data_IF_614969808125
#
_entry.id   IF_614969808125
#
_cell.length_a   1.000
_cell.length_b   1.000
_cell.length_c   1.000
_cell.angle_alpha   90.00
_cell.angle_beta   90.00
_cell.angle_gamma   90.00
#
_symmetry.space_group_name_H-M   'P 1'
#
loop_
_entity.id
_entity.type
_entity.pdbx_description
1 polymer ?
#
# COMPACT_ATOMS: atom_id res chain seq x y z
N UNK A 1 -48.04 23.37 62.37
CA UNK A 1 -48.11 23.40 60.39
C UNK A 1 -46.91 23.27 59.94
N UNK A 2 -46.57 21.91 59.18
CA UNK A 2 -45.08 21.82 58.25
C UNK A 2 -45.30 22.36 56.93
N UNK A 3 -44.05 23.09 56.72
CA UNK A 3 -43.07 22.37 55.45
C UNK A 3 -41.68 22.69 55.64
N UNK A 4 -40.46 21.62 55.99
CA UNK A 4 -40.42 20.41 54.80
C UNK A 4 -39.41 20.94 54.23
N UNK A 5 -38.10 20.73 54.99
CA UNK A 5 -36.75 20.00 54.12
C UNK A 5 -36.36 20.25 52.91
N UNK A 6 -35.68 21.11 52.76
CA UNK A 6 -34.70 21.25 50.89
C UNK A 6 -33.51 20.79 51.91
N UNK A 7 -32.58 19.88 51.53
CA UNK A 7 -31.49 19.32 51.24
C UNK A 7 -30.27 19.55 50.23
N UNK A 8 -30.23 20.68 50.30
CA UNK A 8 -29.24 20.99 49.17
C UNK A 8 -27.76 20.82 50.31
N UNK A 9 -27.44 20.29 50.18
CA UNK A 9 -25.70 19.67 50.28
C UNK A 9 -25.12 20.58 49.30
N UNK A 10 -24.99 21.83 49.13
CA UNK A 10 -24.05 22.47 48.56
C UNK A 10 -22.22 21.66 49.45
N UNK A 11 -21.50 21.07 48.09
CA UNK A 11 -20.30 20.94 48.88
C UNK A 11 -19.52 22.28 49.32
N UNK A 12 -20.30 23.62 49.19
CA UNK A 12 -19.47 24.85 49.60
C UNK A 12 -20.48 24.83 51.06
N UNK A 13 -20.18 25.32 52.08
CA UNK A 13 -20.44 25.92 53.64
C UNK A 13 -19.20 26.69 54.14
N UNK A 14 -19.82 27.77 54.13
CA UNK A 14 -18.80 28.83 54.97
C UNK A 14 -18.57 28.06 56.28
N UNK A 15 -17.33 28.33 57.14
CA UNK A 15 -17.77 28.19 58.29
C UNK A 15 -18.31 28.96 59.45
N UNK A 16 -18.37 28.71 60.47
CA UNK A 16 -19.31 29.33 61.36
C UNK A 16 -18.58 30.63 61.83
N UNK A 17 -19.38 32.45 61.67
CA UNK A 17 -18.49 33.41 61.81
C UNK A 17 -17.17 33.79 61.06
N UNK A 18 -17.47 33.16 59.12
CA UNK A 18 -16.25 33.56 58.81
C UNK A 18 -15.99 35.01 58.47
N UNK A 19 -17.64 35.94 58.40
CA UNK A 19 -17.71 37.64 57.78
C UNK A 19 -17.50 38.23 59.12
N UNK A 20 -17.19 37.42 60.43
CA UNK A 20 -17.69 38.50 61.65
C UNK A 20 -16.10 38.76 62.35
N UNK A 21 -15.99 39.80 62.08
CA UNK A 21 -14.70 40.59 62.37
C UNK A 21 -13.77 41.01 61.19
N UNK A 22 -14.34 40.93 59.90
CA UNK A 22 -13.69 40.72 58.49
C UNK A 22 -13.09 42.22 57.97
N UNK A 23 -14.33 42.88 58.43
CA UNK A 23 -14.04 44.50 58.41
C UNK A 23 -13.24 44.86 59.18
N UNK A 24 -13.21 44.78 60.20
CA UNK A 24 -12.30 45.62 61.37
C UNK A 24 -10.72 44.41 60.91
N UNK A 25 -10.68 43.14 60.49
CA UNK A 25 -9.41 43.17 60.00
C UNK A 25 -8.95 43.72 58.67
N UNK A 26 -9.91 43.96 57.68
CA UNK A 26 -9.59 44.45 56.49
C UNK A 26 -8.80 45.87 56.86
N UNK A 27 -9.76 46.55 57.42
CA UNK A 27 -9.12 47.89 57.97
C UNK A 27 -7.94 47.90 58.74
N UNK A 28 -7.63 46.77 59.66
CA UNK A 28 -6.63 47.07 60.64
C UNK A 28 -5.22 46.64 59.47
N UNK A 29 -5.95 45.89 58.59
CA UNK A 29 -4.31 45.46 57.65
C UNK A 29 -3.74 47.19 56.71
N UNK A 30 -5.25 47.76 56.00
CA UNK A 30 -4.77 48.62 55.54
C UNK A 30 -4.09 49.67 56.02
N UNK A 31 -4.66 49.64 57.84
CA UNK A 31 -3.79 51.03 58.70
C UNK A 31 -2.62 50.48 58.82
N UNK A 32 -2.30 49.28 58.74
CA UNK A 32 -0.67 48.60 59.23
C UNK A 32 0.31 48.96 57.76
N UNK A 33 -0.59 48.79 57.05
CA UNK A 33 0.06 48.72 55.40
C UNK A 33 0.40 50.13 55.18
N UNK A 34 -0.46 50.94 55.37
CA UNK A 34 -0.69 52.28 55.17
C UNK A 34 1.00 53.06 56.26
N UNK A 35 0.96 52.05 57.11
CA UNK A 35 2.34 52.83 58.28
C UNK A 35 3.40 51.72 57.59
N UNK A 36 3.46 51.09 57.53
CA UNK A 36 4.70 50.07 57.18
C UNK A 36 5.58 50.80 55.07
N UNK A 37 4.61 51.36 54.82
CA UNK A 37 4.80 52.13 53.22
C UNK A 37 5.45 53.31 53.01
N UNK A 38 5.78 54.21 54.37
CA UNK A 38 6.96 54.94 53.98
C UNK A 38 7.85 54.65 53.34
N UNK A 39 7.80 54.51 51.93
CA UNK A 39 8.74 55.01 51.05
C UNK A 39 9.14 54.00 49.73
N UNK A 40 8.58 52.49 49.82
CA UNK A 40 8.96 52.05 48.64
C UNK A 40 7.54 51.47 47.99
N UNK A 41 6.84 51.99 47.89
CA UNK A 41 5.44 51.70 46.63
C UNK A 41 5.79 51.64 45.22
N UNK A 42 6.12 50.49 44.65
CA UNK A 42 6.62 50.93 43.30
C UNK A 42 7.60 49.38 42.50
N UNK A 43 7.58 49.19 41.09
CA UNK A 43 8.50 48.43 40.44
C UNK A 43 9.44 49.44 40.64
N UNK A 44 10.65 50.10 41.41
CA UNK A 44 11.76 50.38 41.29
C UNK A 44 12.32 49.94 40.24
N UNK A 45 12.49 50.55 38.88
CA UNK A 45 13.51 50.09 37.56
C UNK A 45 14.98 49.42 38.53
N UNK A 46 16.19 49.08 38.09
CA UNK A 46 17.31 48.89 38.73
C UNK A 46 17.62 50.36 37.82
N UNK A 47 18.92 50.75 38.42
CA UNK A 47 19.67 52.10 38.09
C UNK A 47 20.84 51.67 36.96
N UNK A 48 20.41 52.65 35.62
CA UNK A 48 20.90 52.31 34.62
C UNK A 48 19.76 51.02 33.55
N UNK A 49 18.65 50.59 33.59
CA UNK A 49 18.08 50.14 33.42
C UNK A 49 17.94 50.02 32.03
N UNK A 50 17.62 51.63 31.53
CA UNK A 50 17.64 52.10 30.22
C UNK A 50 18.88 52.16 29.34
N UNK A 51 19.90 52.51 30.00
CA UNK A 51 21.03 52.79 29.62
C UNK A 51 21.82 51.67 28.49
N UNK A 52 21.66 50.40 28.44
CA UNK A 52 21.95 49.15 27.83
C UNK A 52 20.80 48.59 27.21
N UNK A 53 19.28 48.87 27.61
CA UNK A 53 18.15 47.95 26.84
C UNK A 53 18.37 48.65 25.40
N UNK A 54 18.34 49.93 24.54
CA UNK A 54 18.74 49.56 23.40
C UNK A 54 19.75 48.50 22.87
N UNK A 55 20.81 48.61 22.89
CA UNK A 55 21.77 47.62 22.96
C UNK A 55 22.19 46.01 22.66
N UNK A 56 21.10 45.87 24.19
CA UNK A 56 20.75 44.86 24.22
C UNK A 56 19.40 43.99 23.14
N UNK A 57 18.38 45.08 22.99
CA UNK A 57 17.32 44.74 21.73
C UNK A 57 17.70 44.64 20.70
N UNK A 58 18.68 45.41 20.27
CA UNK A 58 19.11 45.47 18.96
C UNK A 58 19.99 44.15 18.65
N UNK A 59 20.99 43.50 19.84
CA UNK A 59 21.99 42.31 19.67
C UNK A 59 21.06 41.05 19.66
N UNK A 60 19.83 41.88 20.07
CA UNK A 60 18.89 39.99 19.89
C UNK A 60 18.17 40.21 18.27
N UNK A 61 17.75 41.31 17.49
CA UNK A 61 17.56 41.55 16.50
C UNK A 61 18.31 40.96 15.39
N UNK A 62 19.45 41.57 15.60
CA UNK A 62 20.42 41.26 14.24
C UNK A 62 20.83 39.59 14.75
N UNK A 63 20.73 39.09 15.29
CA UNK A 63 20.42 37.57 15.00
C UNK A 63 19.93 37.39 13.36
N UNK A 64 20.38 36.98 12.48
CA UNK A 64 19.07 36.52 11.17
C UNK A 64 19.16 35.05 11.58
N UNK A 65 18.21 34.76 11.85
CA UNK A 65 17.74 33.46 11.99
C UNK A 65 17.71 32.94 10.65
N UNK A 66 18.41 31.47 10.66
CA UNK A 66 18.66 30.72 9.46
C UNK A 66 17.43 30.35 8.62
N UNK A 67 16.82 31.19 8.26
CA UNK A 67 15.36 30.84 7.20
C UNK A 67 15.99 29.82 6.52
N UNK A 68 15.44 28.73 6.33
CA UNK A 68 15.53 27.80 5.32
C UNK A 68 14.01 27.58 4.50
N UNK A 69 14.04 27.47 3.16
CA UNK A 69 12.39 28.19 2.29
C UNK A 69 12.17 26.67 2.34
N UNK A 70 10.75 26.71 2.51
CA UNK A 70 9.62 25.65 2.99
C UNK A 70 9.36 24.85 1.60
N UNK A 71 9.54 25.39 0.83
CA UNK A 71 9.18 24.78 -0.69
C UNK A 71 10.02 24.48 -1.64
N UNK A 72 11.10 23.34 -1.83
CA UNK A 72 12.10 23.21 -2.67
C UNK A 72 11.13 22.00 -3.78
N UNK A 73 10.06 22.87 -4.47
CA UNK A 73 9.35 21.76 -5.34
C UNK A 73 9.98 21.43 -6.69
N UNK A 74 10.85 22.27 -7.04
CA UNK A 74 11.99 21.60 -8.23
C UNK A 74 12.36 20.04 -8.48
N UNK A 75 12.69 19.44 -6.81
CA UNK A 75 13.12 17.94 -6.88
C UNK A 75 11.69 17.22 -6.89
N UNK A 76 10.61 17.29 -6.16
CA UNK A 76 9.69 16.98 -6.02
C UNK A 76 8.91 15.93 -7.45
N UNK A 77 8.96 16.99 -8.26
CA UNK A 77 8.37 16.46 -10.00
C UNK A 77 9.27 16.01 -10.69
N UNK A 78 10.28 16.01 -9.96
CA UNK A 78 11.28 14.57 -11.20
C UNK A 78 10.97 13.49 -10.39
N UNK A 79 10.58 13.21 -9.01
CA UNK A 79 9.99 12.23 -8.23
C UNK A 79 8.93 11.34 -8.97
N UNK A 80 8.20 12.37 -9.44
CA UNK A 80 6.58 11.99 -9.62
C UNK A 80 6.71 10.97 -10.91
N UNK A 81 7.18 11.16 -11.96
CA UNK A 81 7.89 10.50 -13.19
C UNK A 81 8.05 8.74 -12.75
N UNK A 82 9.03 8.93 -12.07
CA UNK A 82 10.05 7.35 -11.54
C UNK A 82 8.57 6.64 -11.26
N UNK A 83 7.73 6.73 -10.42
CA UNK A 83 6.55 6.02 -9.89
C UNK A 83 5.47 5.99 -10.80
N UNK A 84 5.06 6.64 -11.78
CA UNK A 84 4.30 5.83 -13.22
C UNK A 84 5.05 5.09 -13.78
N UNK A 85 6.10 5.47 -13.87
CA UNK A 85 7.32 4.12 -14.86
C UNK A 85 7.27 2.59 -13.96
N UNK A 86 7.61 2.88 -12.69
CA UNK A 86 7.60 1.64 -11.69
C UNK A 86 6.37 1.26 -11.51
N UNK A 87 5.14 1.84 -11.56
CA UNK A 87 3.94 1.26 -11.67
C UNK A 87 3.28 0.37 -13.43
N UNK A 88 4.03 0.98 -14.10
CA UNK A 88 4.03 0.66 -15.87
C UNK A 88 4.74 -0.78 -15.52
N UNK A 89 5.77 -0.63 -15.36
CA UNK A 89 6.98 -1.61 -14.98
C UNK A 89 6.31 -2.96 -14.62
N UNK A 90 5.87 -2.62 -13.27
CA UNK A 90 5.12 -3.96 -12.62
C UNK A 90 3.89 -4.43 -12.86
N UNK A 91 2.85 -3.97 -13.58
CA UNK A 91 1.75 -4.08 -14.45
C UNK A 91 2.10 -4.66 -15.99
N UNK A 92 3.45 -4.71 -16.56
CA UNK A 92 4.11 -4.89 -17.91
C UNK A 92 4.81 -6.04 -17.80
N UNK A 93 4.81 -6.48 -16.87
CA UNK A 93 6.14 -7.50 -16.40
C UNK A 93 4.87 -8.69 -16.66
N UNK A 94 4.26 -9.62 -17.51
CA UNK A 94 3.88 -10.65 -17.44
C UNK A 94 4.13 -11.50 -16.33
N UNK A 95 3.68 -12.02 -15.17
CA UNK A 95 3.62 -13.00 -14.35
C UNK A 95 4.44 -14.13 -14.59
N UNK A 96 5.63 -14.54 -14.53
CA UNK A 96 6.10 -15.96 -14.62
C UNK A 96 5.11 -16.85 -14.46
N UNK A 97 4.03 -16.95 -14.66
CA UNK A 97 3.06 -17.91 -14.69
C UNK A 97 3.92 -19.29 -15.18
N UNK A 98 4.00 -20.08 -14.05
CA UNK A 98 4.77 -21.38 -14.73
C UNK A 98 4.05 -22.01 -15.42
N UNK A 99 4.30 -21.90 -17.12
CA UNK A 99 3.30 -22.34 -18.01
C UNK A 99 3.89 -24.17 -17.89
N UNK A 100 2.42 -24.58 -17.70
CA UNK A 100 2.52 -26.14 -17.67
C UNK A 100 1.82 -26.76 -18.90
N UNK A 101 1.87 -28.12 -19.34
CA UNK A 101 1.13 -28.85 -20.01
C UNK A 101 -0.14 -28.92 -19.71
N UNK A 102 -0.79 -28.34 -18.83
CA UNK A 102 -2.46 -28.66 -18.41
C UNK A 102 -2.82 -27.05 -19.13
N UNK A 103 -1.82 -26.25 -19.17
CA UNK A 103 -2.47 -25.00 -20.30
C UNK A 103 -2.37 -24.92 -21.47
N UNK A 104 -2.21 -26.24 -22.14
CA UNK A 104 -2.38 -26.37 -23.54
C UNK A 104 -3.47 -26.77 -24.37
N UNK A 105 -4.19 -26.08 -24.71
CA UNK A 105 -5.40 -26.53 -25.10
C UNK A 105 -5.21 -27.53 -27.15
N UNK A 106 -6.00 -28.69 -26.91
CA UNK A 106 -5.99 -29.51 -27.89
C UNK A 106 -6.24 -28.55 -29.06
N UNK A 107 -6.90 -27.51 -29.25
CA UNK A 107 -7.27 -26.68 -30.05
C UNK A 107 -5.70 -26.41 -30.95
N UNK A 108 -5.04 -25.65 -29.57
CA UNK A 108 -3.39 -25.23 -29.89
C UNK A 108 -2.59 -26.14 -30.92
N UNK A 109 -2.79 -27.70 -30.14
CA UNK A 109 -1.97 -28.71 -30.44
C UNK A 109 -2.64 -29.25 -31.91
N UNK A 110 -3.20 -29.29 -32.30
CA UNK A 110 -3.95 -29.60 -33.35
C UNK A 110 -3.84 -28.58 -34.56
N UNK A 111 -3.63 -27.50 -34.44
CA UNK A 111 -3.45 -26.07 -35.54
C UNK A 111 -1.58 -26.46 -35.46
N UNK A 112 -1.02 -26.06 -34.32
CA UNK A 112 0.62 -26.29 -34.24
C UNK A 112 1.02 -27.49 -35.35
N UNK A 113 -0.10 -28.85 -35.66
CA UNK A 113 0.47 -29.89 -36.22
C UNK A 113 0.26 -30.02 -37.70
N UNK A 114 -0.90 -28.92 -38.08
CA UNK A 114 -1.08 -28.75 -39.22
C UNK A 114 -0.35 -27.58 -39.71
N UNK A 115 -0.32 -26.81 -38.98
CA UNK A 115 0.81 -26.13 -39.92
C UNK A 115 2.60 -26.63 -40.19
N UNK A 116 2.09 -27.68 -39.86
CA UNK A 116 3.41 -28.59 -40.22
C UNK A 116 4.89 -28.43 -39.64
N UNK A 117 4.63 -27.89 -38.03
CA UNK A 117 5.63 -27.63 -37.48
C UNK A 117 6.13 -28.84 -36.69
N UNK A 118 5.61 -30.23 -37.00
CA UNK A 118 6.30 -31.27 -36.46
C UNK A 118 6.36 -31.97 -37.96
N UNK A 119 8.01 -32.09 -38.07
CA UNK A 119 8.86 -33.19 -38.77
C UNK A 119 9.16 -34.51 -37.67
N UNK A 120 7.90 -35.21 -38.08
CA UNK A 120 7.84 -36.61 -38.22
C UNK A 120 8.41 -37.35 -39.61
N UNK A 121 9.40 -38.37 -39.27
CA UNK A 121 9.49 -39.71 -40.41
C UNK A 121 8.40 -40.68 -40.02
N UNK A 122 8.19 -41.41 -41.17
CA UNK A 122 6.83 -42.40 -40.93
C UNK A 122 6.88 -43.66 -39.72
N UNK A 123 8.89 -43.71 -39.70
CA UNK A 123 9.00 -44.53 -38.86
C UNK A 123 9.02 -43.95 -37.54
N UNK A 124 8.95 -42.88 -37.12
CA UNK A 124 8.97 -42.13 -36.12
C UNK A 124 7.13 -42.36 -35.42
N UNK A 125 6.93 -42.09 -36.44
CA UNK A 125 5.09 -41.78 -36.18
C UNK A 125 5.09 -43.57 -35.79
N UNK A 126 5.14 -44.33 -36.60
CA UNK A 126 4.59 -46.23 -36.58
C UNK A 126 5.34 -46.25 -35.03
N UNK A 127 6.55 -45.65 -34.69
CA UNK A 127 7.16 -45.87 -33.01
C UNK A 127 6.07 -45.15 -31.94
N UNK A 128 5.65 -44.00 -32.22
CA UNK A 128 4.60 -43.31 -31.80
C UNK A 128 3.03 -44.17 -31.09
N UNK A 129 2.58 -44.18 -32.32
CA UNK A 129 1.71 -44.77 -32.57
C UNK A 129 1.43 -46.34 -31.94
N UNK A 130 2.34 -47.53 -32.40
CA UNK A 130 2.49 -49.10 -32.22
C UNK A 130 2.49 -49.42 -31.11
N UNK A 131 3.53 -48.38 -30.32
CA UNK A 131 3.50 -48.98 -29.47
C UNK A 131 2.45 -48.36 -27.86
N UNK A 132 1.35 -47.58 -27.91
CA UNK A 132 0.62 -47.12 -27.10
C UNK A 132 -0.41 -46.90 -27.18
N UNK A 133 -1.26 -47.45 -28.43
CA UNK A 133 -2.47 -47.06 -29.65
C UNK A 133 -2.92 -48.60 -29.45
N UNK A 134 -3.68 -49.36 -29.03
CA UNK A 134 -5.22 -50.55 -29.26
C UNK A 134 -5.52 -49.98 -30.46
N UNK A 135 -5.63 -49.99 -31.52
CA UNK A 135 -6.30 -49.82 -33.07
C UNK A 135 -7.29 -50.73 -33.24
N UNK A 136 -7.54 -51.74 -32.20
CA UNK A 136 -8.44 -53.00 -32.09
C UNK A 136 -10.07 -52.67 -32.65
N UNK A 137 -10.24 -51.77 -31.30
CA UNK A 137 -11.57 -51.41 -31.19
C UNK A 137 -12.00 -50.24 -32.06
N UNK A 138 -10.94 -49.53 -32.59
CA UNK A 138 -11.42 -48.48 -33.62
C UNK A 138 -11.96 -49.59 -34.97
N UNK A 139 -10.98 -50.47 -35.07
CA UNK A 139 -11.50 -51.27 -36.34
C UNK A 139 -12.49 -52.50 -36.20
N UNK A 140 -13.08 -52.78 -35.14
CA UNK A 140 -14.73 -52.59 -34.70
C UNK A 140 -15.64 -52.28 -35.65
N UNK A 141 -15.16 -50.98 -35.06
CA UNK A 141 -16.59 -49.86 -35.02
C UNK A 141 -16.85 -49.76 -36.40
N UNK A 142 -15.65 -49.52 -37.16
CA UNK A 142 -15.87 -49.15 -38.29
C UNK A 142 -14.89 -49.86 -39.67
N UNK A 143 -15.42 -50.78 -39.42
CA UNK A 143 -14.66 -52.27 -40.62
C UNK A 143 -14.46 -51.25 -41.86
N UNK A 144 -13.45 -52.00 -42.03
CA UNK A 144 -12.98 -50.98 -43.64
C UNK A 144 -13.71 -52.16 -44.39
N UNK A 145 -14.04 -51.08 -45.65
CA UNK A 145 -14.90 -52.05 -46.83
C UNK A 145 -13.88 -52.88 -47.22
N UNK A 146 -14.02 -54.04 -47.70
CA UNK A 146 -13.43 -54.50 -48.73
C UNK A 146 -13.20 -54.18 -50.28
N UNK A 147 -14.54 -53.60 -50.59
CA UNK A 147 -14.09 -52.74 -51.82
C UNK A 147 -13.30 -51.45 -51.78
N UNK A 148 -13.25 -50.98 -50.78
CA UNK A 148 -12.09 -49.38 -50.62
C UNK A 148 -11.33 -49.69 -50.40
N UNK A 149 -11.15 -50.88 -49.24
CA UNK A 149 -9.57 -51.53 -49.70
C UNK A 149 -8.93 -52.11 -51.06
N UNK A 150 -9.67 -52.97 -51.70
CA UNK A 150 -9.21 -53.42 -53.11
C UNK A 150 -9.37 -51.96 -54.17
N UNK A 151 -9.79 -51.46 -54.25
CA UNK A 151 -9.63 -49.72 -54.68
C UNK A 151 -8.45 -49.05 -54.53
N UNK A 152 -8.13 -48.83 -53.19
CA UNK A 152 -6.86 -48.35 -52.76
C UNK A 152 -5.42 -49.00 -53.06
N UNK A 153 -5.53 -50.33 -52.98
CA UNK A 153 -4.39 -51.52 -53.35
C UNK A 153 -4.23 -51.26 -54.71
N UNK A 154 -5.59 -51.25 -55.51
CA UNK A 154 -5.16 -51.15 -57.02
C UNK A 154 -4.64 -49.55 -57.64
N UNK A 155 -4.96 -48.66 -56.94
CA UNK A 155 -4.93 -47.11 -56.97
C UNK A 155 -3.20 -47.03 -57.04
N UNK A 156 -3.02 -47.75 -55.57
CA UNK A 156 -1.39 -47.73 -55.11
C UNK A 156 -0.83 -48.72 -55.44
N UNK A 157 0.43 -48.33 -55.95
CA UNK A 157 1.65 -49.60 -56.77
C UNK A 157 2.42 -49.82 -55.54
N UNK A 158 2.06 -50.67 -54.68
CA UNK A 158 2.05 -51.55 -53.58
C UNK A 158 3.84 -52.04 -53.57
N UNK A 159 3.52 -52.52 -54.60
CA UNK A 159 5.29 -53.46 -55.53
C UNK A 159 6.39 -53.15 -54.73
N UNK A 160 6.37 -51.87 -54.69
CA UNK A 160 7.79 -50.76 -54.20
C UNK A 160 7.29 -50.91 -52.93
N UNK A 161 6.68 -51.07 -51.92
CA UNK A 161 6.44 -50.86 -50.50
C UNK A 161 6.73 -51.95 -49.61
N UNK A 162 6.94 -53.14 -50.47
CA UNK A 162 7.20 -54.43 -49.59
C UNK A 162 8.64 -54.80 -49.74
N UNK A 163 9.66 -53.93 -50.20
CA UNK A 163 11.42 -54.07 -49.94
C UNK A 163 11.76 -53.65 -48.88
N UNK A 164 10.83 -52.90 -47.48
CA UNK A 164 11.43 -52.26 -46.84
C UNK A 164 11.30 -53.30 -45.19
N UNK A 165 10.67 -54.71 -45.31
CA UNK A 165 10.93 -55.22 -44.30
C UNK A 165 11.74 -56.20 -44.17
N UNK A 166 13.37 -56.19 -43.71
CA UNK A 166 14.16 -56.65 -42.52
C UNK A 166 14.34 -56.08 -41.53
#
# INVERSE_FOLDING_TARGET
MSTDKSNSKSGFSIPKNYFEGLEDSVLSRLKTEERTTSGQHGFEVPEGYFEGLEQTVLQRVENKSKVIPLFKRKKVLLLSGIAAAIALLFTLLPDQNNITFKDLKTTEISLYIEEGNIELTDDELISIIGKDIDLTESYEENPVNEEALLDYLSENDIENEIMYLD
#
